data_IF_164397896022
#
_entry.id   IF_164397896022
#
_cell.length_a   1.000
_cell.length_b   1.000
_cell.length_c   1.000
_cell.angle_alpha   90.00
_cell.angle_beta   90.00
_cell.angle_gamma   90.00
#
_symmetry.space_group_name_H-M   'P 1'
#
loop_
_entity.id
_entity.type
_entity.pdbx_description
1 polymer ?
#
# COMPACT_ATOMS: atom_id res chain seq x y z
N UNK A 1 -21.15 9.78 2.31
CA UNK A 1 -21.84 8.64 2.10
C UNK A 1 -20.57 7.79 2.48
N UNK A 2 -21.15 6.59 3.47
CA UNK A 2 -20.39 5.67 3.74
C UNK A 2 -20.08 4.57 2.94
N UNK A 3 -19.28 4.31 2.31
CA UNK A 3 -18.38 3.15 1.59
C UNK A 3 -19.78 1.60 1.53
N UNK A 4 -20.46 1.79 0.84
CA UNK A 4 -21.12 0.37 0.97
C UNK A 4 -21.03 -0.29 0.03
N UNK A 5 -20.17 -1.51 0.66
CA UNK A 5 -19.56 -2.74 -0.12
C UNK A 5 -20.63 -3.54 -0.95
N UNK A 6 -20.59 -3.89 -2.28
CA UNK A 6 -20.96 -4.61 -2.80
C UNK A 6 -21.55 -6.06 -1.97
N UNK A 7 -22.33 -6.55 -1.83
CA UNK A 7 -22.81 -7.85 -1.12
C UNK A 7 -22.05 -8.93 -1.48
N UNK A 8 -21.69 -8.91 -2.27
CA UNK A 8 -21.31 -10.25 -3.33
C UNK A 8 -19.98 -10.43 -2.78
N UNK A 9 -19.23 -9.34 -2.18
CA UNK A 9 -17.64 -9.33 -1.77
C UNK A 9 -18.13 -10.17 -0.52
N UNK A 10 -18.88 -10.05 0.41
CA UNK A 10 -18.76 -10.93 1.83
C UNK A 10 -19.16 -12.28 1.86
N UNK A 11 -19.13 -13.00 0.52
CA UNK A 11 -18.80 -14.40 0.46
C UNK A 11 -17.15 -14.68 0.44
N UNK A 12 -16.50 -13.95 -0.70
CA UNK A 12 -15.73 -13.71 -1.41
C UNK A 12 -14.37 -13.04 0.06
N UNK A 13 -14.89 -12.27 0.91
CA UNK A 13 -14.04 -11.94 2.03
C UNK A 13 -13.94 -12.60 3.35
N UNK A 14 -15.07 -13.42 3.43
CA UNK A 14 -15.67 -14.09 4.89
C UNK A 14 -14.30 -15.08 5.14
N UNK A 15 -13.17 -15.64 4.08
CA UNK A 15 -12.14 -16.97 4.54
C UNK A 15 -11.26 -15.67 5.16
N UNK A 16 -11.00 -14.15 5.04
CA UNK A 16 -10.20 -13.54 5.14
C UNK A 16 -10.56 -13.11 6.64
N UNK A 17 -11.60 -13.04 6.94
CA UNK A 17 -11.73 -12.87 8.70
C UNK A 17 -12.38 -11.36 8.76
N UNK A 18 -13.07 -10.68 9.54
CA UNK A 18 -13.43 -9.21 10.17
C UNK A 18 -12.64 -8.37 9.43
N UNK A 19 -12.97 -7.49 9.03
CA UNK A 19 -12.19 -6.09 8.34
C UNK A 19 -10.92 -6.70 7.26
N UNK A 20 -11.23 -7.56 6.66
CA UNK A 20 -10.16 -8.06 5.06
C UNK A 20 -11.17 -7.10 4.25
N UNK A 21 -12.33 -6.25 4.36
CA UNK A 21 -12.44 -5.64 3.08
C UNK A 21 -11.92 -3.64 3.14
N UNK A 22 -11.52 -3.30 4.72
CA UNK A 22 -10.69 -2.44 4.78
C UNK A 22 -9.38 -2.26 4.26
N UNK A 23 -8.73 -3.64 4.84
CA UNK A 23 -7.74 -4.18 3.93
C UNK A 23 -6.95 -4.18 2.95
N UNK A 24 -8.20 -5.10 2.33
CA UNK A 24 -8.21 -5.01 0.64
C UNK A 24 -8.11 -3.74 0.15
N UNK A 25 -9.07 -2.87 0.72
CA UNK A 25 -9.45 -1.39 -0.40
C UNK A 25 -8.08 -0.57 0.19
N UNK A 26 -7.72 -0.64 1.27
CA UNK A 26 -6.40 0.17 1.90
C UNK A 26 -4.93 -0.03 0.59
N UNK A 27 -4.96 -1.93 0.82
CA UNK A 27 -3.99 -1.88 0.00
C UNK A 27 -3.86 -1.83 -1.64
N UNK A 28 -5.19 -1.97 -2.31
CA UNK A 28 -5.80 -1.33 -3.46
C UNK A 28 -5.31 0.12 -3.71
N UNK A 29 -5.38 0.91 -3.00
CA UNK A 29 -5.30 2.46 -2.64
C UNK A 29 -3.70 2.54 -2.49
N UNK A 30 -3.10 2.13 -1.79
CA UNK A 30 -1.84 1.90 -1.90
C UNK A 30 -1.01 1.49 -2.94
N UNK A 31 -1.36 0.23 -3.91
CA UNK A 31 -0.75 -0.05 -4.82
C UNK A 31 -1.06 0.67 -5.84
N UNK A 32 -2.34 1.68 -6.19
CA UNK A 32 -2.30 2.66 -6.81
C UNK A 32 -1.62 4.03 -6.67
N UNK A 33 -0.89 3.88 -5.82
CA UNK A 33 -0.03 4.91 -5.46
C UNK A 33 -0.88 6.22 -4.74
N UNK A 34 -2.37 6.18 -4.90
CA UNK A 34 -3.08 7.20 -3.90
C UNK A 34 -3.07 7.14 -2.43
N UNK A 35 -2.28 6.80 -1.80
CA UNK A 35 -1.92 7.16 -0.52
C UNK A 35 -0.91 6.58 -0.03
N UNK A 36 0.25 7.03 0.93
CA UNK A 36 1.33 6.82 1.57
C UNK A 36 1.07 5.31 2.15
N UNK A 37 1.77 4.45 2.66
CA UNK A 37 1.34 3.02 3.18
C UNK A 37 1.03 3.77 4.50
N UNK A 38 1.76 4.46 5.16
CA UNK A 38 1.05 4.68 6.94
C UNK A 38 -0.17 4.97 6.70
N UNK A 39 -0.62 5.93 5.52
CA UNK A 39 -2.20 5.96 5.70
C UNK A 39 -3.18 5.30 4.83
N UNK A 40 -2.36 4.08 4.47
CA UNK A 40 -3.19 2.66 3.70
C UNK A 40 -2.91 1.76 5.44
N UNK A 41 -2.22 1.72 5.94
CA UNK A 41 -2.72 0.95 7.60
C UNK A 41 -3.11 1.69 8.19
N UNK A 42 -3.53 2.82 8.68
CA UNK A 42 -4.48 3.31 9.39
C UNK A 42 -5.93 3.28 8.83
N UNK A 43 -6.26 3.16 7.30
CA UNK A 43 -7.37 2.87 7.05
C UNK A 43 -7.83 1.15 7.41
N UNK A 44 -6.88 0.88 6.70
CA UNK A 44 -7.11 -0.57 7.28
C UNK A 44 -6.82 -1.13 9.18
N UNK A 45 -7.22 -0.07 9.66
CA UNK A 45 -7.05 -0.07 11.14
C UNK A 45 -5.93 -1.19 11.59
N UNK A 46 -4.73 -1.08 11.38
CA UNK A 46 -3.42 -2.69 11.54
C UNK A 46 -2.54 -1.79 11.79
N UNK A 47 -1.82 -2.09 12.52
CA UNK A 47 -0.42 -1.14 12.63
C UNK A 47 0.72 -1.46 11.35
N UNK A 48 1.84 -0.81 11.34
CA UNK A 48 2.38 -0.74 10.42
C UNK A 48 3.37 -1.88 9.90
N UNK A 49 3.51 -3.00 10.61
CA UNK A 49 4.27 -4.30 10.44
C UNK A 49 3.41 -5.17 10.17
N UNK A 50 1.67 -4.62 10.75
CA UNK A 50 0.91 -6.06 10.91
C UNK A 50 0.19 -5.84 9.10
N UNK A 51 -0.16 -4.59 9.10
CA UNK A 51 -0.26 -4.31 7.21
C UNK A 51 0.81 -4.52 6.29
N UNK A 52 2.45 -4.61 6.60
CA UNK A 52 3.32 -5.02 5.73
C UNK A 52 3.07 -6.22 5.79
N UNK A 53 3.33 -7.37 7.16
CA UNK A 53 2.67 -8.82 6.70
C UNK A 53 1.56 -9.13 5.87
N UNK A 54 0.48 -8.44 6.30
CA UNK A 54 -1.05 -8.62 5.30
C UNK A 54 -0.23 -8.48 3.91
N UNK A 55 0.43 -7.59 3.44
CA UNK A 55 0.43 -7.13 2.48
C UNK A 55 1.27 -8.51 2.05
N UNK A 56 2.42 -8.87 1.97
CA UNK A 56 3.08 -10.25 2.27
C UNK A 56 2.27 -11.45 1.93
N UNK A 57 1.65 -11.58 2.94
CA UNK A 57 0.78 -12.29 2.89
C UNK A 57 0.05 -12.85 1.45
N UNK A 58 -0.58 -11.42 1.06
CA UNK A 58 -1.72 -11.62 0.09
C UNK A 58 -1.21 -11.00 -1.46
N UNK A 59 -0.43 -10.31 -1.38
CA UNK A 59 0.06 -10.06 -2.59
C UNK A 59 1.72 -10.58 -3.13
N UNK A 60 2.34 -10.77 -2.43
CA UNK A 60 3.95 -11.34 -2.52
C UNK A 60 4.67 -10.25 -2.66
N UNK A 61 4.57 -8.56 -1.99
CA UNK A 61 4.19 -7.42 -2.52
C UNK A 61 4.38 -6.90 -0.97
N UNK A 62 5.60 -5.93 -0.36
CA UNK A 62 6.07 -5.51 0.69
C UNK A 62 5.59 -4.05 0.73
N UNK A 63 6.95 -3.54 0.44
CA UNK A 63 7.10 -1.61 0.22
C UNK A 63 7.00 -1.47 -1.01
N UNK A 64 6.25 -0.84 -1.55
CA UNK A 64 6.52 -0.33 -3.35
C UNK A 64 6.83 0.81 -2.90
N UNK A 65 8.23 1.00 -3.53
CA UNK A 65 8.93 2.73 -3.46
C UNK A 65 7.86 2.96 -4.72
N UNK A 66 7.74 4.36 -4.47
CA UNK A 66 7.13 5.42 -5.38
C UNK A 66 8.33 5.47 -6.65
N UNK A 67 7.21 4.84 -7.34
CA UNK A 67 8.54 5.11 -8.96
C UNK A 67 8.95 6.92 -9.06
N UNK A 68 8.30 7.69 -8.48
CA UNK A 68 8.84 9.10 -8.29
C UNK A 68 10.09 9.51 -7.34
N UNK A 69 10.10 9.18 -6.27
CA UNK A 69 11.29 9.00 -5.22
C UNK A 69 12.26 7.98 -5.77
N UNK A 70 12.07 6.46 -6.70
CA UNK A 70 13.45 5.79 -7.07
C UNK A 70 13.71 7.27 -8.05
N UNK A 71 13.06 7.81 -9.04
CA UNK A 71 13.51 8.81 -10.44
C UNK A 71 14.30 10.24 -9.33
N UNK A 72 13.71 10.45 -8.61
CA UNK A 72 14.45 11.77 -7.21
C UNK A 72 15.63 11.08 -7.24
N UNK A 73 15.28 10.36 -6.56
CA UNK A 73 16.97 9.58 -5.83
C UNK A 73 18.12 9.48 -7.13
N UNK A 74 17.52 8.81 -7.33
CA UNK A 74 18.19 8.86 -8.79
C UNK A 74 19.10 9.87 -9.40
N UNK A 75 18.05 10.65 -9.64
CA UNK A 75 18.63 12.26 -10.66
C UNK A 75 19.34 12.89 -9.68
N UNK A 76 18.91 12.70 -8.15
CA UNK A 76 19.99 13.43 -6.44
C UNK A 76 21.08 13.03 -6.95
N UNK A 77 21.29 11.80 -7.01
CA UNK A 77 22.99 10.82 -7.59
C UNK A 77 23.13 11.41 -8.71
N UNK A 78 22.84 11.41 -9.68
CA UNK A 78 23.36 11.81 -11.02
C UNK A 78 24.15 13.48 -10.74
N UNK A 79 23.25 14.27 -10.07
CA UNK A 79 23.48 15.06 -9.55
C UNK A 79 24.83 15.48 -8.66
N UNK A 80 25.00 14.81 -7.97
CA UNK A 80 26.19 14.52 -7.03
C UNK A 80 27.47 13.78 -7.83
N UNK A 81 27.27 13.02 -8.77
CA UNK A 81 28.11 12.31 -9.23
C UNK A 81 29.03 13.59 -10.41
N UNK A 82 27.99 14.65 -10.86
CA UNK A 82 28.50 15.56 -12.11
C UNK A 82 29.14 16.59 -10.91
N UNK A 83 28.55 16.59 -10.08
CA UNK A 83 29.66 17.73 -9.23
C UNK A 83 30.94 17.80 -8.82
N UNK A 84 31.43 16.15 -8.98
CA UNK A 84 32.36 15.75 -8.58
C UNK A 84 33.41 15.59 -9.97
N UNK A 85 33.27 15.94 -10.98
CA UNK A 85 34.15 16.28 -12.51
C UNK A 85 34.50 17.43 -12.72
#
# INVERSE_FOLDING_TARGET
MPTQLNPHFYEVLEPYGSHSAEFFLAASLYHAHKVSFAAAASLAKLSFDEFHYRLKEHFDVGYIFADETILDDIKTVDQLTLQCL
#
